data_IF_653474661937
#
_entry.id   IF_653474661937
#
_cell.length_a   1.000
_cell.length_b   1.000
_cell.length_c   1.000
_cell.angle_alpha   90.00
_cell.angle_beta   90.00
_cell.angle_gamma   90.00
#
_symmetry.space_group_name_H-M   'P 1'
#
loop_
_entity.id
_entity.type
_entity.pdbx_description
1 polymer ?
#
# COMPACT_ATOMS: atom_id res chain seq x y z
N UNK A 1 -2.65 11.62 11.89
CA UNK A 1 -2.11 10.58 11.34
C UNK A 1 -2.81 8.87 11.37
N UNK A 2 -3.17 8.45 10.19
CA UNK A 2 -4.27 7.75 10.21
C UNK A 2 -3.45 6.08 10.56
N UNK A 3 -4.29 5.51 10.58
CA UNK A 3 -4.21 3.99 11.15
C UNK A 3 -3.52 3.29 10.34
N UNK A 4 -3.88 3.01 8.82
CA UNK A 4 -3.15 2.28 7.93
C UNK A 4 -2.01 3.30 7.64
N UNK A 5 -1.73 4.16 8.00
CA UNK A 5 0.12 4.65 7.99
C UNK A 5 1.00 4.29 8.74
N UNK A 6 0.04 4.34 10.19
CA UNK A 6 1.17 3.83 11.39
C UNK A 6 1.27 1.95 10.91
N UNK A 7 0.13 1.78 10.66
CA UNK A 7 0.45 0.05 10.03
C UNK A 7 1.38 -0.13 8.91
N UNK A 8 1.67 0.54 8.18
CA UNK A 8 2.69 0.38 6.99
C UNK A 8 4.33 0.94 7.70
N UNK A 9 4.39 1.83 8.53
CA UNK A 9 5.37 2.06 9.48
C UNK A 9 5.74 1.00 10.01
N UNK A 10 4.83 0.30 10.78
CA UNK A 10 5.17 -0.71 11.81
C UNK A 10 5.33 -2.14 11.01
N UNK A 11 4.86 -2.29 9.67
CA UNK A 11 5.39 -3.35 8.63
C UNK A 11 6.54 -2.94 7.73
N UNK A 12 7.10 -2.10 7.33
CA UNK A 12 8.40 -1.16 6.82
C UNK A 12 9.69 -1.66 7.74
N UNK A 13 9.24 -1.46 9.27
CA UNK A 13 10.30 -1.40 10.26
C UNK A 13 10.42 -2.95 10.84
N UNK A 14 9.34 -3.87 10.60
CA UNK A 14 9.65 -5.53 10.60
C UNK A 14 10.44 -5.92 9.38
N UNK A 15 10.09 -5.30 8.52
CA UNK A 15 10.96 -5.96 7.17
C UNK A 15 12.43 -5.47 7.21
N UNK A 16 12.59 -4.12 7.55
CA UNK A 16 14.34 -4.05 7.79
C UNK A 16 14.55 -5.03 9.04
N UNK A 17 14.26 -4.75 10.47
CA UNK A 17 14.59 -5.90 11.23
C UNK A 17 15.04 -6.60 10.47
N UNK A 18 14.01 -7.59 9.71
CA UNK A 18 14.66 -8.90 8.94
C UNK A 18 15.46 -9.21 8.04
N UNK A 19 15.45 -7.99 7.55
CA UNK A 19 16.51 -7.75 6.33
C UNK A 19 18.20 -7.89 7.05
N UNK A 20 18.04 -7.13 7.63
CA UNK A 20 19.44 -6.72 8.79
C UNK A 20 19.66 -7.83 9.62
N UNK A 21 18.99 -8.77 10.33
CA UNK A 21 19.05 -9.71 10.80
C UNK A 21 19.45 -10.95 9.95
N UNK A 22 18.89 -11.29 9.00
CA UNK A 22 19.03 -12.51 7.85
C UNK A 22 20.47 -11.41 6.95
N UNK A 23 21.16 -10.52 6.94
CA UNK A 23 22.03 -9.86 6.44
C UNK A 23 21.40 -9.89 4.62
N UNK A 24 19.87 -9.91 4.20
CA UNK A 24 19.52 -10.12 3.22
C UNK A 24 19.68 -8.55 2.29
N UNK A 25 20.34 -8.47 1.08
CA UNK A 25 20.41 -7.36 -0.09
C UNK A 25 19.26 -6.85 -0.35
N UNK A 26 17.90 -7.81 -0.15
CA UNK A 26 16.51 -7.22 -0.79
C UNK A 26 16.20 -6.41 -0.53
N UNK A 27 15.43 -5.33 -1.50
CA UNK A 27 14.51 -4.18 -0.98
C UNK A 27 12.85 -4.81 -1.50
N UNK A 28 12.39 -5.82 -0.75
CA UNK A 28 10.82 -5.71 -1.01
C UNK A 28 10.01 -4.71 -0.85
N UNK A 29 8.64 -4.83 -1.99
CA UNK A 29 8.15 -4.15 -2.14
C UNK A 29 6.68 -4.94 -1.53
N UNK A 30 6.02 -3.45 -0.80
CA UNK A 30 4.83 -3.93 0.01
C UNK A 30 3.57 -3.76 -0.90
N UNK A 31 2.65 -4.51 -0.98
CA UNK A 31 1.45 -4.03 -1.66
C UNK A 31 0.73 -4.27 -0.91
N UNK A 32 -0.23 -3.16 -0.26
CA UNK A 32 -1.00 -2.75 0.26
C UNK A 32 -2.24 -3.52 -0.42
N UNK A 33 -3.35 -4.81 0.29
CA UNK A 33 -4.20 -5.34 -0.55
C UNK A 33 -5.51 -4.65 -0.08
N UNK A 34 -6.34 -3.91 -0.86
CA UNK A 34 -7.58 -3.05 -0.20
C UNK A 34 -8.88 -3.91 -0.86
N UNK A 35 -8.68 -5.36 -1.47
CA UNK A 35 -9.50 -5.73 -1.55
C UNK A 35 -10.51 -5.32 -0.48
N UNK A 36 -12.05 -5.27 -0.45
CA UNK A 36 -13.15 -5.48 0.20
C UNK A 36 -13.47 -4.01 1.13
N UNK A 37 -12.58 -3.13 1.02
CA UNK A 37 -12.46 -1.96 1.96
C UNK A 37 -12.90 -0.96 0.57
N UNK A 38 -13.31 0.14 0.77
CA UNK A 38 -13.79 1.40 0.18
C UNK A 38 -12.08 1.89 0.25
N UNK A 39 -12.55 3.12 -0.97
CA UNK A 39 -11.36 3.56 -1.23
C UNK A 39 -10.48 5.01 -0.55
N UNK A 40 -11.59 4.99 0.29
CA UNK A 40 -11.16 6.62 1.63
C UNK A 40 -10.10 5.77 2.71
N UNK A 41 -10.53 4.33 2.84
CA UNK A 41 -9.29 3.62 3.32
C UNK A 41 -7.54 3.41 2.63
N UNK A 42 -7.42 3.73 1.58
CA UNK A 42 -6.17 3.71 1.11
C UNK A 42 -6.25 5.15 0.71
N UNK A 43 -6.84 6.25 0.46
CA UNK A 43 -6.40 7.55 0.25
C UNK A 43 -5.40 7.90 1.20
N UNK A 44 -5.30 8.07 2.52
CA UNK A 44 -3.85 8.53 3.46
C UNK A 44 -2.69 7.41 2.58
N UNK A 45 -3.11 6.50 2.22
CA UNK A 45 -1.41 5.56 1.86
C UNK A 45 -1.09 6.82 0.54
N UNK A 46 -1.87 6.81 -0.26
CA UNK A 46 -1.55 7.78 -1.00
C UNK A 46 -1.54 8.63 -0.85
N UNK A 47 -1.68 9.62 -0.19
CA UNK A 47 -1.23 10.99 0.25
C UNK A 47 0.14 11.17 0.86
N UNK A 48 0.54 9.83 1.19
CA UNK A 48 1.95 9.69 1.95
C UNK A 48 2.81 9.19 0.60
N UNK A 49 2.18 8.72 -0.32
CA UNK A 49 3.17 8.25 -1.60
C UNK A 49 3.72 6.99 -2.20
N UNK A 50 2.72 6.17 -1.33
CA UNK A 50 2.49 4.74 -1.52
C UNK A 50 1.87 4.53 -3.07
N UNK A 51 2.32 3.57 -3.96
CA UNK A 51 2.17 3.25 -5.01
C UNK A 51 1.34 1.89 -5.64
N UNK A 52 1.88 0.90 -4.74
CA UNK A 52 1.39 -0.69 -4.59
C UNK A 52 0.42 -1.20 -3.65
N UNK A 53 -1.24 -1.29 -4.89
CA UNK A 53 -2.24 -2.22 -4.65
C UNK A 53 -2.49 -3.35 -4.97
N UNK A 54 -3.19 -4.54 -4.28
CA UNK A 54 -3.85 -5.28 -4.67
C UNK A 54 -5.23 -5.58 -4.59
N UNK A 55 -5.97 -5.63 -5.76
CA UNK A 55 -6.89 -6.21 -5.56
C UNK A 55 -7.45 -7.49 -6.53
N UNK A 56 -8.60 -7.99 -5.53
CA UNK A 56 -9.18 -9.19 -5.84
C UNK A 56 -9.95 -9.39 -6.81
N UNK A 57 -10.65 -8.51 -7.25
CA UNK A 57 -11.80 -7.99 -7.97
C UNK A 57 -11.21 -7.39 -9.11
N UNK A 58 -11.54 -7.54 -10.57
CA UNK A 58 -11.48 -6.27 -11.60
C UNK A 58 -12.36 -5.47 -11.89
N UNK A 59 -14.02 -5.83 -11.43
CA UNK A 59 -14.83 -4.97 -11.54
C UNK A 59 -14.75 -3.73 -10.35
N UNK A 60 -13.74 -4.22 -9.18
CA UNK A 60 -13.88 -3.47 -7.74
C UNK A 60 -12.90 -2.80 -7.94
N UNK A 61 -11.55 -3.17 -8.81
CA UNK A 61 -10.56 -2.58 -9.15
C UNK A 61 -10.70 -1.44 -10.25
N UNK A 62 -11.51 -1.68 -10.99
CA UNK A 62 -11.91 -0.44 -12.02
C UNK A 62 -12.99 0.43 -11.58
N UNK A 63 -13.85 0.15 -10.48
CA UNK A 63 -14.83 1.32 -9.79
C UNK A 63 -13.88 1.77 -8.85
N UNK A 64 -12.87 1.60 -8.30
CA UNK A 64 -12.01 2.14 -7.36
C UNK A 64 -11.11 3.18 -7.28
N UNK A 65 -10.40 2.27 -8.62
CA UNK A 65 -9.07 3.24 -9.31
C UNK A 65 -9.00 3.85 -10.51
N UNK A 66 -10.25 3.97 -11.08
CA UNK A 66 -10.59 4.66 -12.64
C UNK A 66 -10.48 6.21 -12.40
N UNK A 67 -10.62 6.94 -11.24
CA UNK A 67 -10.91 8.40 -11.47
C UNK A 67 -9.50 8.45 -10.03
N UNK A 68 -8.60 7.95 -9.63
CA UNK A 68 -7.88 7.71 -8.19
C UNK A 68 -6.71 8.37 -8.90
N UNK A 69 -6.27 6.92 -10.02
CA UNK A 69 -5.34 7.32 -11.01
C UNK A 69 -5.06 8.53 -12.34
N UNK A 70 -6.04 9.50 -11.96
CA UNK A 70 -5.97 10.58 -12.70
C UNK A 70 -5.60 11.89 -11.85
N UNK A 71 -5.71 11.50 -10.41
CA UNK A 71 -4.96 12.51 -9.15
C UNK A 71 -3.42 12.08 -9.19
N UNK A 72 -3.24 10.52 -9.06
CA UNK A 72 -1.90 9.90 -8.67
C UNK A 72 -1.53 9.52 -9.72
N UNK A 73 -0.82 10.44 -10.35
CA UNK A 73 0.36 9.46 -11.62
C UNK A 73 1.36 9.20 -10.82
N UNK A 74 2.05 8.14 -11.07
CA UNK A 74 3.20 7.59 -10.84
C UNK A 74 4.24 8.57 -11.55
#
# INVERSE_FOLDING_TARGET
>A
MHSCEQNLNLVKNKISEILNKKQLKSSPQIIAVTKTFNIDKAYPLLEIGHAHFGENKIQEAETKWSEIKKNFKN
#
